data_IF_675227235508
#
_entry.id   IF_675227235508
#
_cell.length_a   1.000
_cell.length_b   1.000
_cell.length_c   1.000
_cell.angle_alpha   90.00
_cell.angle_beta   90.00
_cell.angle_gamma   90.00
#
_symmetry.space_group_name_H-M   'P 1'
#
loop_
_entity.id
_entity.type
_entity.pdbx_description
1 polymer ?
#
# COMPACT_ATOMS: atom_id res chain seq x y z
N UNK A 1 29.64 -48.17 -3.55
CA UNK A 1 30.43 -47.62 -4.87
C UNK A 1 29.14 -46.45 -5.38
N UNK A 2 29.12 -45.05 -4.88
CA UNK A 2 30.16 -44.21 -5.46
C UNK A 2 30.10 -44.40 -7.49
N UNK A 3 29.30 -43.60 -8.20
CA UNK A 3 29.95 -42.53 -9.07
C UNK A 3 28.90 -41.50 -9.88
N UNK A 4 29.03 -40.04 -9.40
CA UNK A 4 28.96 -39.15 -10.27
C UNK A 4 27.14 -38.82 -10.92
N UNK A 5 26.39 -38.41 -10.25
CA UNK A 5 26.87 -36.72 -10.57
C UNK A 5 27.62 -35.97 -11.70
N UNK A 6 27.19 -34.77 -12.22
CA UNK A 6 27.65 -34.10 -13.13
C UNK A 6 27.16 -34.81 -14.73
N UNK A 7 26.12 -34.48 -15.73
CA UNK A 7 26.26 -33.63 -16.23
C UNK A 7 25.39 -32.84 -16.97
N UNK A 8 25.11 -31.62 -16.55
CA UNK A 8 24.40 -30.28 -17.46
C UNK A 8 25.39 -30.92 -18.85
N UNK A 9 24.53 -30.80 -19.84
CA UNK A 9 25.22 -30.46 -21.17
C UNK A 9 24.93 -31.30 -22.16
N UNK A 10 23.73 -32.21 -22.35
CA UNK A 10 23.51 -32.90 -23.43
C UNK A 10 22.40 -31.57 -24.99
N UNK A 11 23.03 -30.88 -25.12
CA UNK A 11 22.92 -30.68 -26.52
C UNK A 11 24.22 -31.34 -27.71
N UNK A 12 23.93 -32.30 -28.41
CA UNK A 12 23.86 -32.12 -29.63
C UNK A 12 22.70 -33.16 -30.62
N UNK A 13 21.82 -32.53 -30.93
CA UNK A 13 21.32 -33.53 -32.18
C UNK A 13 21.16 -32.55 -33.31
N UNK A 14 22.21 -32.82 -34.23
CA UNK A 14 21.81 -32.20 -35.87
C UNK A 14 21.25 -33.54 -36.70
N UNK A 15 20.52 -32.59 -37.48
CA UNK A 15 19.89 -33.00 -38.42
C UNK A 15 19.07 -32.18 -39.51
N UNK A 16 19.53 -31.61 -40.43
CA UNK A 16 18.45 -31.08 -41.59
C UNK A 16 17.81 -29.87 -41.75
N UNK A 17 17.59 -29.66 -43.03
CA UNK A 17 17.34 -28.23 -43.45
C UNK A 17 16.37 -27.03 -42.90
N UNK A 18 15.22 -27.94 -41.69
CA UNK A 18 14.66 -27.57 -40.44
C UNK A 18 15.38 -26.96 -39.25
N UNK A 19 16.56 -26.76 -39.00
CA UNK A 19 17.39 -26.13 -38.18
C UNK A 19 17.56 -24.25 -38.73
N UNK A 20 17.97 -24.46 -39.69
CA UNK A 20 18.04 -23.28 -40.68
C UNK A 20 16.95 -22.29 -41.10
N UNK A 21 16.11 -23.08 -41.44
CA UNK A 21 14.95 -22.26 -41.41
C UNK A 21 14.57 -21.67 -39.86
N UNK A 22 14.26 -22.72 -38.57
CA UNK A 22 13.99 -22.47 -37.66
C UNK A 22 15.18 -21.21 -37.15
N UNK A 23 16.30 -20.93 -37.72
CA UNK A 23 16.95 -20.17 -37.59
C UNK A 23 16.64 -18.19 -38.90
N UNK A 24 16.44 -18.42 -39.37
CA UNK A 24 15.94 -17.91 -40.45
C UNK A 24 14.82 -17.33 -39.94
N UNK A 25 13.64 -17.85 -39.95
CA UNK A 25 12.49 -17.34 -38.79
C UNK A 25 12.88 -16.51 -37.75
N UNK A 26 13.58 -17.26 -36.50
CA UNK A 26 13.77 -16.32 -35.70
C UNK A 26 14.33 -14.75 -36.13
N UNK A 27 15.67 -15.07 -36.52
CA UNK A 27 16.17 -13.63 -37.20
C UNK A 27 15.05 -12.76 -37.99
N UNK A 28 14.18 -13.31 -39.10
CA UNK A 28 13.24 -12.50 -39.16
C UNK A 28 12.15 -12.07 -38.08
N UNK A 29 11.61 -12.65 -37.38
CA UNK A 29 11.04 -12.12 -36.23
C UNK A 29 11.84 -10.83 -35.59
N UNK A 30 13.47 -11.07 -35.12
CA UNK A 30 13.76 -10.10 -34.30
C UNK A 30 14.31 -8.53 -35.29
N UNK A 31 14.17 -9.42 -36.58
CA UNK A 31 14.54 -7.84 -37.47
C UNK A 31 12.97 -7.02 -37.80
N UNK A 32 11.94 -7.72 -37.96
CA UNK A 32 10.70 -6.70 -37.92
C UNK A 32 9.95 -6.75 -36.39
N UNK A 33 10.50 -7.56 -35.73
CA UNK A 33 9.61 -7.39 -33.72
C UNK A 33 10.82 -7.92 -32.79
N UNK A 34 11.71 -7.02 -32.65
CA UNK A 34 12.97 -7.36 -31.69
C UNK A 34 13.07 -7.85 -29.97
N UNK A 35 11.44 -7.42 -30.10
CA UNK A 35 11.16 -7.96 -29.15
C UNK A 35 9.96 -9.57 -28.72
N UNK A 36 10.23 -9.77 -29.93
CA UNK A 36 9.54 -11.08 -29.93
C UNK A 36 10.26 -12.48 -29.84
N UNK A 37 11.39 -12.78 -29.46
CA UNK A 37 12.13 -14.02 -29.53
C UNK A 37 12.64 -13.63 -27.98
N UNK A 38 12.81 -14.81 -27.24
CA UNK A 38 12.79 -14.80 -26.05
C UNK A 38 13.82 -14.16 -25.06
N UNK A 39 14.04 -13.24 -25.47
CA UNK A 39 14.97 -11.75 -24.84
C UNK A 39 13.68 -11.01 -24.32
N UNK A 40 12.41 -10.84 -24.64
CA UNK A 40 11.98 -9.93 -24.43
C UNK A 40 11.10 -9.96 -23.10
N UNK A 41 10.67 -11.49 -23.07
CA UNK A 41 10.07 -11.60 -21.74
C UNK A 41 10.57 -11.73 -20.57
N UNK A 42 11.68 -11.67 -20.15
CA UNK A 42 12.86 -10.80 -19.37
C UNK A 42 13.46 -9.34 -18.93
N UNK A 43 12.84 -8.63 -20.48
CA UNK A 43 12.69 -7.54 -20.42
C UNK A 43 11.64 -6.87 -19.75
N UNK A 44 10.59 -7.77 -20.06
CA UNK A 44 8.87 -7.38 -19.74
C UNK A 44 8.85 -7.36 -18.36
N UNK A 45 9.34 -8.65 -17.66
CA UNK A 45 9.81 -8.98 -16.01
C UNK A 45 10.15 -7.70 -15.32
N UNK A 46 11.58 -7.31 -16.13
CA UNK A 46 12.40 -5.97 -15.54
C UNK A 46 11.15 -4.82 -15.81
N UNK A 47 10.26 -4.44 -16.32
CA UNK A 47 9.67 -3.42 -16.56
C UNK A 47 8.24 -3.45 -15.94
N UNK A 48 7.76 -4.58 -15.58
CA UNK A 48 6.61 -4.51 -14.44
C UNK A 48 7.45 -4.52 -12.68
N UNK A 49 8.91 -4.83 -12.93
CA UNK A 49 9.33 -5.18 -11.31
C UNK A 49 9.41 -3.32 -11.08
N UNK A 50 10.03 -2.61 -12.05
CA UNK A 50 10.29 -1.37 -11.99
C UNK A 50 8.98 -0.55 -11.86
N UNK A 51 7.81 -0.68 -12.52
CA UNK A 51 6.39 -0.61 -12.02
C UNK A 51 6.11 -0.35 -10.95
N UNK A 52 6.43 -1.90 -10.42
CA UNK A 52 5.77 -1.99 -8.95
C UNK A 52 6.81 -1.50 -7.63
N UNK A 53 7.86 -0.95 -7.99
CA UNK A 53 8.77 -0.26 -7.15
C UNK A 53 8.65 0.78 -7.21
N UNK A 54 8.41 1.61 -8.03
CA UNK A 54 7.73 3.07 -8.22
C UNK A 54 6.51 2.85 -7.78
N UNK A 55 5.39 1.96 -7.84
CA UNK A 55 3.84 2.36 -7.17
C UNK A 55 4.28 2.28 -5.65
N UNK A 56 5.19 0.98 -5.04
CA UNK A 56 5.96 0.33 -3.58
C UNK A 56 6.32 1.84 -3.24
N UNK A 57 7.38 2.86 -4.22
CA UNK A 57 8.13 4.01 -3.17
C UNK A 57 6.86 5.23 -3.10
N UNK A 58 5.88 5.25 -4.09
CA UNK A 58 4.86 6.28 -3.99
C UNK A 58 4.60 6.27 -2.93
N UNK A 59 3.71 4.71 -2.58
CA UNK A 59 2.64 4.17 -1.65
C UNK A 59 3.40 4.56 -0.24
N UNK A 60 4.92 3.87 0.09
CA UNK A 60 5.74 4.22 1.15
C UNK A 60 5.48 5.77 1.41
N UNK A 61 5.96 6.55 0.87
CA UNK A 61 6.05 8.29 0.37
C UNK A 61 4.47 8.73 0.93
N UNK A 62 3.38 8.34 0.37
CA UNK A 62 2.15 9.02 0.75
C UNK A 62 1.82 8.59 1.80
N UNK A 63 2.05 7.29 2.10
CA UNK A 63 1.45 6.79 3.85
C UNK A 63 2.36 7.25 4.43
N UNK A 64 3.85 7.54 4.47
CA UNK A 64 4.80 8.04 5.25
C UNK A 64 4.04 9.83 5.45
N UNK A 65 3.72 10.56 4.80
CA UNK A 65 3.52 11.91 4.60
C UNK A 65 1.94 11.94 5.41
N UNK A 66 1.10 10.76 4.85
CA UNK A 66 -0.43 11.05 5.99
C UNK A 66 0.16 10.30 7.68
N UNK A 67 0.49 9.31 7.99
CA UNK A 67 1.23 9.85 9.06
C UNK A 67 2.32 10.76 9.78
N UNK A 68 2.64 10.98 8.85
CA UNK A 68 3.44 12.89 9.36
C UNK A 68 2.57 13.97 10.27
N UNK A 69 1.26 14.24 9.20
CA UNK A 69 0.17 14.77 9.06
C UNK A 69 -0.98 14.62 10.09
N UNK A 70 -1.08 13.10 10.19
CA UNK A 70 -1.57 12.48 11.59
C UNK A 70 -1.21 12.85 13.15
N UNK A 71 0.07 12.65 13.40
CA UNK A 71 0.81 12.88 14.39
C UNK A 71 0.86 14.42 14.68
N UNK A 72 1.15 15.51 13.60
CA UNK A 72 1.12 16.65 13.76
C UNK A 72 -0.02 16.94 14.74
N UNK A 73 -1.31 16.79 13.75
CA UNK A 73 -2.82 17.08 14.12
C UNK A 73 -2.79 16.23 15.59
N UNK A 74 -2.66 15.35 15.70
CA UNK A 74 -2.90 15.10 17.00
C UNK A 74 -1.94 15.80 18.12
N UNK A 75 -0.62 16.10 17.95
CA UNK A 75 0.08 17.16 18.76
C UNK A 75 -0.90 18.12 19.40
N UNK A 76 -1.33 18.85 17.89
CA UNK A 76 -1.99 20.64 18.35
C UNK A 76 -2.82 20.13 18.86
N UNK A 77 -4.23 18.79 19.07
CA UNK A 77 -5.04 18.43 19.77
C UNK A 77 -5.09 18.04 21.26
N UNK A 78 -4.01 17.73 21.35
CA UNK A 78 -2.94 17.41 22.93
C UNK A 78 -3.17 18.86 23.34
N UNK A 79 -2.14 19.48 22.62
CA UNK A 79 -2.09 20.97 23.40
C UNK A 79 -2.99 21.38 23.49
N UNK A 80 -4.25 21.41 22.95
CA UNK A 80 -5.50 22.42 22.43
C UNK A 80 -6.30 21.85 24.24
N UNK A 81 -6.12 20.19 23.88
CA UNK A 81 -7.13 19.86 25.43
C UNK A 81 -6.27 19.90 26.72
N UNK A 82 -4.75 20.36 27.05
CA UNK A 82 -4.07 20.54 28.20
C UNK A 82 -4.41 22.45 28.26
N UNK A 83 -4.52 23.10 27.13
CA UNK A 83 -5.10 24.44 27.03
C UNK A 83 -6.25 24.72 27.80
N UNK A 84 -7.21 23.80 27.29
CA UNK A 84 -8.82 23.94 27.86
C UNK A 84 -9.20 22.83 29.29
N UNK A 85 -8.25 22.49 29.93
CA UNK A 85 -8.45 21.81 30.74
C UNK A 85 -7.94 22.85 32.00
N UNK A 86 -6.35 23.35 31.63
CA UNK A 86 -5.96 24.60 32.35
C UNK A 86 -6.86 25.89 32.81
N UNK A 87 -7.63 26.24 31.58
CA UNK A 87 -8.46 27.13 31.98
C UNK A 87 -9.96 27.04 32.53
N UNK A 88 -10.22 25.99 31.92
CA UNK A 88 -11.37 25.04 32.98
C UNK A 88 -11.28 25.15 34.59
N UNK A 89 -9.86 24.76 34.70
CA UNK A 89 -9.47 24.32 35.97
C UNK A 89 -9.53 25.77 37.16
N UNK A 90 -8.95 26.68 36.17
CA UNK A 90 -9.35 28.18 36.69
C UNK A 90 -10.48 28.47 36.87
N UNK A 91 -11.31 28.77 35.77
CA UNK A 91 -12.68 28.78 35.54
C UNK A 91 -13.61 28.09 37.15
N UNK A 92 -13.38 26.54 36.73
CA UNK A 92 -14.10 26.27 37.72
C UNK A 92 -13.69 26.74 39.57
N UNK A 93 -11.85 26.92 39.77
CA UNK A 93 -12.12 27.34 40.95
C UNK A 93 -11.91 28.91 41.26
N UNK A 94 -12.69 29.77 40.03
CA UNK A 94 -12.71 30.95 40.12
C UNK A 94 -14.52 31.10 40.45
N UNK A 95 -15.67 30.38 39.98
CA UNK A 95 -16.65 30.18 40.11
C UNK A 95 -17.55 30.36 40.93
N UNK A 96 -18.69 30.52 41.41
CA UNK A 96 -19.85 30.54 42.47
C UNK A 96 -20.38 29.32 42.46
N UNK A 97 -20.83 29.02 43.85
CA UNK A 97 -21.57 27.86 44.20
C UNK A 97 -22.51 27.44 43.02
N UNK A 98 -23.23 28.95 43.20
CA UNK A 98 -24.51 29.43 42.22
C UNK A 98 -24.52 29.06 40.84
N UNK A 99 -23.17 29.68 40.18
CA UNK A 99 -22.64 28.92 38.93
C UNK A 99 -22.18 27.70 38.20
N UNK A 100 -21.67 27.18 39.04
CA UNK A 100 -21.40 25.52 39.33
C UNK A 100 -22.59 24.82 39.31
N UNK A 101 -23.66 25.01 39.83
CA UNK A 101 -25.20 23.99 39.99
C UNK A 101 -25.64 24.49 38.52
N UNK A 102 -25.77 25.64 38.26
CA UNK A 102 -26.31 25.65 36.74
C UNK A 102 -25.49 25.07 35.61
N UNK A 103 -24.36 24.91 35.76
CA UNK A 103 -23.51 24.38 34.66
C UNK A 103 -23.83 22.97 34.48
N UNK A 104 -23.99 21.79 35.63
CA UNK A 104 -24.24 20.96 35.74
C UNK A 104 -25.53 19.88 35.59
N UNK A 105 -26.39 21.44 35.15
CA UNK A 105 -27.91 20.64 34.65
C UNK A 105 -28.13 20.77 33.40
N UNK A 106 -27.26 21.38 32.95
CA UNK A 106 -26.76 21.52 31.22
C UNK A 106 -26.40 20.36 30.66
N UNK A 107 -25.53 19.45 30.89
CA UNK A 107 -24.94 18.69 30.58
C UNK A 107 -25.40 17.53 30.30
N UNK A 108 -26.26 17.41 29.35
CA UNK A 108 -27.06 16.25 28.92
C UNK A 108 -25.63 15.33 28.23
N UNK A 109 -25.60 13.69 28.64
CA UNK A 109 -24.34 13.68 27.73
C UNK A 109 -24.92 13.35 25.97
N UNK A 110 -23.73 13.31 25.30
CA UNK A 110 -24.26 13.75 23.58
C UNK A 110 -24.36 12.10 23.29
N UNK A 111 -25.31 11.58 22.67
CA UNK A 111 -25.75 10.11 22.31
C UNK A 111 -24.82 9.90 20.95
N UNK A 112 -24.56 8.85 21.55
CA UNK A 112 -23.73 8.08 20.39
C UNK A 112 -23.80 8.67 18.81
N UNK A 113 -23.14 8.75 17.79
CA UNK A 113 -23.76 8.88 16.44
C UNK A 113 -24.39 7.19 16.18
N UNK A 114 -25.23 6.71 15.21
CA UNK A 114 -26.02 5.79 15.45
C UNK A 114 -25.50 5.48 13.63
N UNK A 115 -24.49 4.68 13.46
CA UNK A 115 -24.22 4.32 12.27
C UNK A 115 -25.22 3.08 11.43
N UNK A 116 -25.31 3.80 10.55
CA UNK A 116 -26.49 3.45 9.67
C UNK A 116 -25.71 2.19 8.95
N UNK A 117 -26.07 0.86 9.37
CA UNK A 117 -25.85 -0.10 9.30
C UNK A 117 -26.84 -0.98 8.40
N UNK A 118 -26.01 -1.27 6.71
CA UNK A 118 -26.55 -1.92 5.60
C UNK A 118 -27.05 -3.33 6.33
N UNK A 119 -28.80 -3.47 6.19
CA UNK A 119 -28.97 -4.49 5.79
C UNK A 119 -28.66 -5.57 5.13
N UNK A 120 -27.75 -6.57 4.81
CA UNK A 120 -27.95 -7.37 3.98
C UNK A 120 -28.75 -8.39 4.63
N UNK A 121 -29.82 -8.61 4.28
CA UNK A 121 -30.72 -9.44 3.93
C UNK A 121 -30.43 -11.18 3.41
N UNK A 122 -30.38 -12.03 3.56
CA UNK A 122 -30.10 -13.07 2.91
C UNK A 122 -30.84 -13.25 1.34
N UNK A 123 -30.63 -13.70 0.36
CA UNK A 123 -31.50 -13.88 -0.94
C UNK A 123 -31.04 -15.47 -1.07
N UNK A 124 -32.51 -15.95 -0.39
CA UNK A 124 -33.04 -17.14 -1.04
C UNK A 124 -32.69 -17.96 -2.61
#
# INVERSE_FOLDING_TARGET
MKTEMMAMHQYPVFSGKQDILREVVIKYIDHFYPNASGNSAVAIDNKIEQAMDLVKSHLMFAVREEVEVLKEKIAELMDRINQLEFENNILKASATQETLTQLSTTVAPPKPPQNPNPTNGPVS
#
